data_IF_386340870183
#
_entry.id   IF_386340870183
#
_cell.length_a   1.000
_cell.length_b   1.000
_cell.length_c   1.000
_cell.angle_alpha   90.00
_cell.angle_beta   90.00
_cell.angle_gamma   90.00
#
_symmetry.space_group_name_H-M   'P 1'
#
loop_
_entity.id
_entity.type
_entity.pdbx_description
1 polymer ?
#
# COMPACT_ATOMS: atom_id res chain seq x y z
N UNK A 1 -17.21 -0.42 7.96
CA UNK A 1 -15.97 0.12 9.16
C UNK A 1 -15.62 1.84 8.47
N UNK A 2 -15.59 2.86 9.11
CA UNK A 2 -15.00 4.02 8.67
C UNK A 2 -13.91 4.40 9.43
N UNK A 3 -13.00 4.96 8.78
CA UNK A 3 -11.71 5.57 8.71
C UNK A 3 -11.59 6.85 10.09
N UNK A 4 -11.57 6.48 10.98
CA UNK A 4 -11.33 7.86 11.82
C UNK A 4 -10.21 8.81 12.01
N UNK A 5 -11.36 9.71 11.39
CA UNK A 5 -10.26 11.39 11.17
C UNK A 5 -11.11 12.37 11.34
N UNK A 6 -9.85 13.34 11.80
CA UNK A 6 -8.88 13.50 11.20
C UNK A 6 -7.60 12.63 12.22
N UNK A 7 -6.80 12.29 11.61
CA UNK A 7 -6.00 11.10 12.13
C UNK A 7 -4.36 10.78 11.93
N UNK A 8 -3.92 10.32 12.29
CA UNK A 8 -2.57 9.94 12.37
C UNK A 8 -2.68 8.00 12.71
N UNK A 9 -2.33 7.21 11.44
CA UNK A 9 -2.18 6.23 11.35
C UNK A 9 -1.46 5.15 10.95
N UNK A 10 -0.83 4.17 11.80
CA UNK A 10 0.11 3.36 10.92
C UNK A 10 -0.48 1.88 10.82
N UNK A 11 0.36 1.69 9.52
CA UNK A 11 -0.30 0.24 9.24
C UNK A 11 0.82 -1.06 8.65
N UNK A 12 0.68 -2.28 8.43
CA UNK A 12 1.70 -3.26 8.10
C UNK A 12 1.32 -3.25 6.78
N UNK A 13 2.06 -3.27 5.90
CA UNK A 13 1.54 -3.45 4.21
C UNK A 13 2.36 -4.27 3.83
N UNK A 14 1.11 -5.30 2.80
CA UNK A 14 1.86 -6.22 1.98
C UNK A 14 1.42 -6.16 0.47
N UNK A 15 1.89 -6.46 -0.94
CA UNK A 15 1.54 -6.16 -2.13
C UNK A 15 1.63 -7.94 -2.65
N UNK A 16 0.65 -8.52 -3.52
CA UNK A 16 0.80 -10.08 -4.34
C UNK A 16 0.92 -9.93 -5.75
N UNK A 17 1.26 -10.24 -6.37
CA UNK A 17 1.15 -10.28 -8.18
C UNK A 17 -0.32 -10.99 -8.31
N UNK A 18 -1.37 -10.53 -9.38
CA UNK A 18 -2.01 -10.60 -9.61
C UNK A 18 -1.51 -12.47 -10.57
N UNK A 19 -0.88 -13.00 -10.45
CA UNK A 19 -0.68 -14.62 -11.19
C UNK A 19 -1.66 -15.68 -10.98
N UNK A 20 -2.33 -15.71 -12.24
CA UNK A 20 -3.19 -16.89 -11.91
C UNK A 20 -2.54 -18.68 -11.70
N UNK A 21 -1.48 -18.56 -12.39
CA UNK A 21 -0.46 -19.88 -11.96
C UNK A 21 -0.42 -20.53 -10.60
N UNK A 22 -1.14 -21.07 -9.94
CA UNK A 22 -1.33 -22.18 -8.72
C UNK A 22 0.13 -22.41 -7.84
N UNK A 23 1.27 -23.17 -9.19
CA UNK A 23 2.34 -23.40 -8.90
C UNK A 23 3.39 -22.13 -8.31
N UNK A 24 3.26 -21.11 -8.00
CA UNK A 24 3.90 -20.06 -7.97
C UNK A 24 3.92 -20.13 -5.99
N UNK A 25 4.45 -20.17 -5.53
CA UNK A 25 4.73 -20.42 -4.02
C UNK A 25 4.36 -18.60 -3.55
N UNK A 26 3.54 -18.76 -2.28
CA UNK A 26 3.18 -17.64 -2.49
C UNK A 26 4.44 -16.48 -1.90
N UNK A 27 5.47 -16.43 -1.22
CA UNK A 27 6.81 -15.81 -1.68
C UNK A 27 7.02 -14.99 -2.58
N UNK A 28 7.02 -15.97 -4.13
CA UNK A 28 7.35 -15.60 -4.93
C UNK A 28 6.29 -14.83 -5.82
N UNK A 29 5.10 -14.61 -5.11
CA UNK A 29 3.99 -13.52 -5.18
C UNK A 29 4.87 -12.51 -4.88
N UNK A 30 5.20 -11.86 -3.78
CA UNK A 30 5.64 -10.82 -3.39
C UNK A 30 5.83 -9.45 -4.04
N UNK A 31 5.03 -8.69 -4.00
CA UNK A 31 5.72 -7.28 -4.75
C UNK A 31 6.20 -6.64 -4.28
N UNK A 32 6.17 -6.23 -3.04
CA UNK A 32 6.35 -5.48 -2.16
C UNK A 32 6.12 -5.51 -0.65
N UNK A 33 6.24 -5.01 0.63
CA UNK A 33 5.85 -4.93 2.14
C UNK A 33 6.77 -3.85 2.66
N UNK A 34 5.71 -3.52 3.74
CA UNK A 34 6.30 -1.65 4.59
C UNK A 34 5.83 -1.47 5.55
N UNK A 35 5.51 -0.84 6.08
CA UNK A 35 4.87 0.00 7.11
C UNK A 35 4.49 1.25 6.20
N UNK A 36 3.12 1.64 6.45
CA UNK A 36 2.50 2.85 6.12
C UNK A 36 1.80 3.67 7.03
N UNK A 37 2.42 5.33 7.00
CA UNK A 37 1.69 6.25 7.83
C UNK A 37 1.21 7.06 7.24
N UNK A 38 -0.19 6.83 8.01
CA UNK A 38 -1.46 8.25 6.99
C UNK A 38 -1.61 9.16 8.38
N UNK A 39 -2.06 10.33 7.72
CA UNK A 39 -2.05 11.49 8.04
C UNK A 39 -3.06 12.17 7.19
N UNK A 40 -4.78 11.90 7.49
CA UNK A 40 -5.38 12.46 7.02
C UNK A 40 -6.41 13.67 7.37
N UNK A 41 -5.96 14.50 7.10
CA UNK A 41 -6.86 15.81 7.35
C UNK A 41 -8.73 15.77 7.69
N UNK A 42 -9.20 16.57 8.48
CA UNK A 42 -10.98 16.91 8.13
C UNK A 42 -11.37 16.99 6.77
N UNK A 43 -10.73 17.77 5.43
CA UNK A 43 -11.41 17.44 4.43
C UNK A 43 -11.12 16.38 3.66
N UNK A 44 -10.36 15.24 4.05
CA UNK A 44 -10.25 13.87 3.83
C UNK A 44 -8.81 14.07 2.98
N UNK A 45 -8.35 14.90 2.77
CA UNK A 45 -7.13 14.88 2.19
C UNK A 45 -6.16 14.35 2.92
N UNK A 46 -5.17 12.95 2.03
CA UNK A 46 -4.17 12.46 2.91
C UNK A 46 -3.19 12.74 2.43
N UNK A 47 -1.99 12.53 3.27
CA UNK A 47 -0.71 12.69 3.64
C UNK A 47 0.16 11.18 4.30
N UNK A 48 1.29 11.26 4.04
CA UNK A 48 2.18 10.25 4.46
C UNK A 48 2.99 9.48 3.62
N UNK A 49 3.41 8.58 4.22
CA UNK A 49 4.78 7.65 3.55
C UNK A 49 4.45 6.07 3.70
N UNK A 50 5.16 5.42 2.91
CA UNK A 50 5.21 3.83 2.97
C UNK A 50 6.87 3.44 2.64
N UNK A 51 7.13 2.63 3.05
CA UNK A 51 8.03 2.38 3.37
C UNK A 51 9.31 1.46 4.41
N UNK A 52 10.39 0.99 3.99
CA UNK A 52 11.34 0.07 5.41
C UNK A 52 12.57 0.87 5.78
N UNK A 53 12.25 1.92 6.33
CA UNK A 53 13.68 2.30 6.92
C UNK A 53 14.64 1.81 6.66
N UNK A 54 15.35 3.00 6.18
CA UNK A 54 16.92 2.68 5.69
C UNK A 54 16.65 1.67 4.46
N UNK A 55 15.65 1.46 3.83
CA UNK A 55 15.66 0.75 2.75
C UNK A 55 15.31 1.96 1.74
N UNK A 56 13.88 1.99 1.42
CA UNK A 56 13.48 2.60 0.32
C UNK A 56 12.05 3.40 1.38
N UNK A 57 11.62 4.20 0.69
CA UNK A 57 10.29 5.06 1.04
C UNK A 57 9.79 5.79 -0.48
N UNK A 58 8.63 5.96 -0.14
CA UNK A 58 7.34 6.70 -1.21
C UNK A 58 6.61 7.99 -0.15
N UNK A 59 6.75 9.38 -0.62
CA UNK A 59 5.82 9.97 -0.33
C UNK A 59 4.02 9.52 -0.49
N UNK A 60 3.50 9.82 0.44
CA UNK A 60 2.57 9.60 -0.05
C UNK A 60 1.02 10.77 0.13
N UNK A 61 0.15 11.24 -0.57
CA UNK A 61 -0.77 11.66 -1.65
C UNK A 61 -1.61 11.10 -1.92
N UNK A 62 -3.08 11.95 -1.25
CA UNK A 62 -4.21 11.26 -1.62
C UNK A 62 -5.70 11.61 -1.25
N UNK A 63 -6.52 10.93 -1.37
CA UNK A 63 -7.89 11.21 -0.86
C UNK A 63 -8.79 10.23 -0.34
N UNK A 64 -9.76 10.57 0.83
CA UNK A 64 -10.79 9.69 0.89
C UNK A 64 -11.99 9.86 0.03
N UNK A 65 -12.10 8.18 -0.18
CA UNK A 65 -13.09 8.36 -1.56
C UNK A 65 -14.53 8.50 -1.09
N UNK A 66 -15.55 8.81 -1.18
CA UNK A 66 -16.90 9.11 -1.10
C UNK A 66 -17.88 7.72 -1.69
N UNK A 67 -17.35 6.18 -0.96
CA UNK A 67 -17.71 5.27 -1.29
C UNK A 67 -18.29 4.21 0.11
N UNK A 68 -19.44 3.41 0.13
CA UNK A 68 -19.07 2.32 1.28
C UNK A 68 -19.20 0.57 0.63
N UNK A 69 -18.32 0.43 0.61
CA UNK A 69 -17.21 0.49 2.36
C UNK A 69 -16.45 1.27 1.95
N UNK A 70 -16.16 2.44 2.82
CA UNK A 70 -14.85 3.69 3.08
C UNK A 70 -13.45 3.23 1.92
N UNK A 71 -13.40 4.25 0.67
CA UNK A 71 -11.77 3.76 0.32
C UNK A 71 -11.21 4.91 0.42
N UNK A 72 -10.38 4.65 -0.25
CA UNK A 72 -8.82 5.89 0.11
C UNK A 72 -8.13 5.45 -1.62
N UNK A 73 -8.08 6.63 -2.65
CA UNK A 73 -7.11 6.74 -3.71
C UNK A 73 -5.74 7.50 -3.11
N UNK A 74 -4.37 7.10 -3.74
CA UNK A 74 -3.05 7.03 -2.85
C UNK A 74 -2.19 7.25 -3.78
N UNK A 75 -1.49 7.86 -4.14
CA UNK A 75 -0.14 8.23 -5.38
C UNK A 75 1.30 8.38 -4.16
N UNK A 76 1.77 6.92 -4.56
CA UNK A 76 3.16 6.97 -3.44
C UNK A 76 4.83 7.38 -4.56
N UNK A 77 5.29 8.39 -4.38
CA UNK A 77 6.28 8.46 -5.12
C UNK A 77 7.38 8.71 -3.99
N UNK A 78 8.62 8.48 -5.11
CA UNK A 78 10.46 8.60 -4.35
C UNK A 78 11.09 8.08 -5.17
N UNK A 79 12.63 8.78 -4.84
CA UNK A 79 13.85 8.63 -5.07
C UNK A 79 14.28 7.42 -4.51
N UNK A 80 14.32 6.18 -5.29
CA UNK A 80 14.71 5.22 -4.27
C UNK A 80 15.57 4.48 -5.28
N UNK A 81 16.68 3.39 -4.62
CA UNK A 81 17.72 2.34 -5.23
C UNK A 81 19.19 3.18 -4.75
N UNK A 82 20.12 2.59 -4.86
CA UNK A 82 21.23 3.22 -4.77
C UNK A 82 22.26 3.06 -6.16
N UNK A 83 23.35 3.94 -6.36
CA UNK A 83 24.41 4.25 -7.04
C UNK A 83 23.64 4.37 -8.55
N UNK A 84 23.87 3.63 -9.45
CA UNK A 84 23.51 3.44 -10.69
C UNK A 84 22.29 3.03 -11.07
N UNK A 85 21.27 2.37 -10.06
CA UNK A 85 20.26 2.36 -10.17
C UNK A 85 19.13 3.09 -8.93
N UNK A 86 20.03 4.15 -8.56
CA UNK A 86 18.99 5.03 -8.28
C UNK A 86 17.44 5.73 -8.82
N UNK A 87 16.38 5.95 -8.81
CA UNK A 87 15.45 5.92 -9.78
C UNK A 87 14.11 6.56 -8.66
N UNK A 88 13.59 7.42 -9.62
CA UNK A 88 11.96 7.80 -9.35
C UNK A 88 10.72 7.00 -9.21
N UNK A 89 10.69 6.19 -7.94
CA UNK A 89 9.45 5.14 -8.25
C UNK A 89 8.34 5.77 -7.81
N UNK A 90 7.15 5.65 -8.60
CA UNK A 90 5.84 5.90 -8.61
C UNK A 90 4.91 4.69 -8.65
N UNK A 91 3.70 4.89 -7.68
CA UNK A 91 2.65 3.42 -7.88
C UNK A 91 1.30 4.59 -6.62
N UNK A 92 0.54 3.95 -7.58
CA UNK A 92 -0.77 3.81 -7.47
C UNK A 92 -1.08 2.98 -6.68
N UNK A 93 -2.50 3.91 -5.88
CA UNK A 93 -3.05 2.35 -4.85
C UNK A 93 -4.60 3.01 -4.74
N UNK A 94 -5.18 2.10 -5.14
CA UNK A 94 -6.84 2.22 -4.10
C UNK A 94 -7.29 1.02 -3.47
N UNK A 95 -7.53 1.30 -2.52
CA UNK A 95 -7.99 0.38 -1.09
C UNK A 95 -9.43 0.79 -0.88
N UNK A 96 -9.91 -0.25 0.16
CA UNK A 96 -10.98 0.00 1.11
C UNK A 96 -11.22 -0.84 2.22
N UNK A 97 -11.37 -0.06 3.15
CA UNK A 97 -11.92 -0.49 4.58
C UNK A 97 -12.69 -1.89 4.39
N UNK A 98 -12.16 -2.93 5.26
CA UNK A 98 -12.61 -4.08 5.06
C UNK A 98 -13.70 -4.30 6.12
N UNK A 99 -15.07 -4.67 5.80
CA UNK A 99 -16.09 -4.78 6.63
C UNK A 99 -16.10 -6.14 7.71
N UNK A 100 -16.49 -5.64 8.69
CA UNK A 100 -16.51 -7.16 10.16
C UNK A 100 -17.42 -8.20 9.28
N UNK A 101 -17.40 -9.29 9.60
CA UNK A 101 -17.91 -10.21 8.93
C UNK A 101 -19.04 -10.52 10.77
N UNK A 102 -20.32 -10.70 10.55
CA UNK A 102 -20.63 -11.39 11.68
C UNK A 102 -20.05 -12.67 12.83
N UNK A 103 -20.23 -12.80 13.52
CA UNK A 103 -18.82 -14.21 14.79
C UNK A 103 -17.66 -14.31 14.42
N UNK A 104 -17.49 -13.14 13.33
CA UNK A 104 -15.76 -13.24 13.26
C UNK A 104 -15.22 -12.79 14.75
N UNK A 105 -14.06 -13.52 15.02
CA UNK A 105 -13.31 -12.62 16.51
C UNK A 105 -12.19 -12.23 16.45
N UNK A 106 -11.91 -11.49 16.61
CA UNK A 106 -10.55 -10.63 16.63
C UNK A 106 -9.96 -10.09 15.23
N UNK A 107 -10.83 -9.77 14.73
CA UNK A 107 -11.18 -9.27 13.16
C UNK A 107 -10.43 -7.61 12.92
N UNK A 108 -9.04 -8.08 12.79
CA UNK A 108 -8.45 -6.64 12.73
C UNK A 108 -8.29 -5.43 11.62
N UNK A 109 -8.54 -3.69 11.47
CA UNK A 109 -8.65 -3.38 10.86
C UNK A 109 -7.73 -3.33 9.56
N UNK A 110 -8.77 -3.32 8.31
CA UNK A 110 -7.89 -3.57 7.15
C UNK A 110 -8.18 -2.80 6.05
N UNK A 111 -7.14 -2.54 5.29
CA UNK A 111 -7.49 -2.02 3.79
C UNK A 111 -7.15 -2.66 3.09
N UNK A 112 -7.80 -3.41 2.24
CA UNK A 112 -7.18 -4.03 0.79
C UNK A 112 -7.68 -3.33 -0.49
N UNK A 113 -7.04 -3.81 -1.73
CA UNK A 113 -7.19 -3.35 -2.79
C UNK A 113 -5.79 -3.52 -3.94
N UNK A 114 -6.00 -2.50 -4.55
CA UNK A 114 -5.21 -2.88 -5.75
C UNK A 114 -3.66 -1.76 -5.60
N UNK A 115 -2.33 -2.32 -5.87
CA UNK A 115 -1.35 -1.23 -5.72
C UNK A 115 -1.05 -1.45 -7.62
N UNK A 116 -0.67 -0.45 -8.67
CA UNK A 116 0.00 -0.35 -10.06
C UNK A 116 1.17 0.25 -9.83
N UNK A 117 2.18 0.04 -10.57
CA UNK A 117 3.69 0.39 -10.55
C UNK A 117 3.16 1.51 -12.01
N UNK A 118 3.26 2.72 -11.68
CA UNK A 118 2.77 3.66 -12.62
C UNK A 118 4.23 4.39 -13.71
N UNK A 119 5.60 4.13 -13.17
CA UNK A 119 6.58 4.14 -13.72
C UNK A 119 7.73 3.54 -13.57
N UNK A 120 8.42 3.09 -15.14
CA UNK A 120 9.59 2.24 -15.22
C UNK A 120 10.43 2.35 -14.04
N UNK A 121 11.36 1.68 -13.41
CA UNK A 121 12.36 1.42 -12.79
C UNK A 121 13.49 0.54 -12.68
N UNK A 122 14.71 0.91 -12.80
CA UNK A 122 15.66 -0.46 -12.41
C UNK A 122 15.27 -1.08 -11.29
N UNK A 123 15.73 -2.35 -11.45
CA UNK A 123 15.79 -3.23 -10.47
C UNK A 123 17.34 -3.76 -9.91
N UNK A 124 17.60 -4.25 -8.44
CA UNK A 124 18.69 -4.33 -7.95
C UNK A 124 19.01 -5.81 -8.77
N UNK A 125 18.46 -6.10 -9.13
CA UNK A 125 18.94 -7.61 -10.40
C UNK A 125 19.12 -7.22 -12.13
N UNK A 126 19.06 -5.89 -11.85
CA UNK A 126 19.72 -5.21 -13.63
C UNK A 126 18.44 -5.39 -14.48
N UNK A 127 17.53 -5.92 -14.22
CA UNK A 127 15.79 -5.91 -15.09
C UNK A 127 15.02 -4.98 -14.57
N UNK A 128 14.34 -4.26 -15.66
CA UNK A 128 13.98 -2.79 -15.64
C UNK A 128 12.25 -3.15 -15.09
N UNK A 129 12.08 -2.99 -14.63
CA UNK A 129 10.32 -3.20 -13.09
C UNK A 129 9.62 -2.28 -14.35
N UNK A 130 8.59 -3.10 -15.17
CA UNK A 130 7.92 -1.62 -15.67
C UNK A 130 6.47 -1.46 -15.11
N UNK A 131 6.22 -0.55 -15.51
CA UNK A 131 5.27 0.31 -15.34
C UNK A 131 4.14 -0.42 -16.05
N UNK A 132 2.85 -0.55 -15.48
CA UNK A 132 1.46 -1.17 -15.37
C UNK A 132 1.82 -3.21 -14.86
N UNK A 133 2.63 -3.22 -14.20
CA UNK A 133 2.62 -4.10 -13.42
C UNK A 133 1.78 -4.10 -11.91
N UNK A 134 0.53 -4.86 -11.89
CA UNK A 134 -0.94 -4.42 -10.96
C UNK A 134 -0.29 -6.23 -10.02
N UNK A 135 -0.57 -5.39 -8.93
CA UNK A 135 -0.46 -6.55 -7.47
C UNK A 135 -1.86 -6.39 -6.50
N UNK A 136 -2.34 -7.06 -6.31
CA UNK A 136 -3.05 -7.20 -4.56
C UNK A 136 -2.68 -6.29 -3.19
N UNK A 137 -3.15 -5.67 -2.89
CA UNK A 137 -2.38 -5.45 -1.83
C UNK A 137 -3.50 -5.45 -0.34
N UNK A 138 -2.76 -5.82 0.61
CA UNK A 138 -3.26 -5.43 2.24
C UNK A 138 -2.61 -4.77 2.84
N UNK A 139 -3.17 -3.51 3.70
CA UNK A 139 -2.70 -3.26 4.91
C UNK A 139 -3.49 -3.44 6.56
N UNK A 140 -3.03 -3.83 7.45
CA UNK A 140 -3.69 -4.12 8.73
C UNK A 140 -3.09 -3.62 9.68
N UNK A 141 -3.70 -2.46 10.83
CA UNK A 141 -3.40 -1.53 11.30
C UNK A 141 -2.72 -1.94 12.73
N UNK A 142 -1.77 -1.23 13.22
CA UNK A 142 -0.43 -1.04 14.07
C UNK A 142 -1.11 -1.18 15.13
N UNK A 143 -2.11 -0.32 15.60
CA UNK A 143 -2.70 -0.10 16.84
C UNK A 143 -3.83 -1.71 17.48
N UNK A 144 -3.46 -1.47 18.64
CA UNK A 144 -3.62 -2.91 19.78
C UNK A 144 -5.12 -2.87 19.56
N UNK A 145 -5.63 -3.84 18.99
CA UNK A 145 -7.21 -4.27 19.51
C UNK A 145 -7.22 -3.91 20.69
N UNK A 146 -8.17 -3.13 21.17
CA UNK A 146 -8.94 -2.96 22.36
C UNK A 146 -9.45 -3.94 22.98
#
# INVERSE_FOLDING_TARGET
MKINYPGDTTWSYRSFLNKTDLNIAPNDLELGDGTIHLKISDDGEISGNIGIPGEWNLELKGKVLDTNPQGLYLIGTGINGQGANQSLWEYGYEVYCLPKIEGGKAQANVLAGSVVRLKDHPGSDGTIHKAGEVATCYAVAVTKSA
#
